data_IF_889085053008
#
_entry.id   IF_889085053008
#
_cell.length_a   1.000
_cell.length_b   1.000
_cell.length_c   1.000
_cell.angle_alpha   90.00
_cell.angle_beta   90.00
_cell.angle_gamma   90.00
#
_symmetry.space_group_name_H-M   'P 1'
#
loop_
_entity.id
_entity.type
_entity.pdbx_description
1 polymer ?
#
# COMPACT_ATOMS: atom_id res chain seq x y z
N UNK A 1 16.04 -0.04 4.83
CA UNK A 1 15.13 0.26 4.44
C UNK A 1 14.08 0.98 5.77
N UNK A 2 13.36 1.45 5.81
CA UNK A 2 12.04 2.34 6.55
C UNK A 2 11.01 1.06 6.35
N UNK A 3 9.84 0.98 7.76
CA UNK A 3 9.35 -0.18 7.77
C UNK A 3 8.22 -0.21 6.36
N UNK A 4 7.79 -1.37 6.27
CA UNK A 4 6.50 -0.92 5.48
C UNK A 4 5.58 -2.91 5.80
N UNK A 5 4.69 -2.59 6.17
CA UNK A 5 3.82 -3.77 6.77
C UNK A 5 2.66 -3.97 6.34
N UNK A 6 2.36 -4.37 5.08
CA UNK A 6 1.04 -4.33 4.39
C UNK A 6 -0.03 -5.05 5.54
N UNK A 7 -1.03 -4.99 5.86
CA UNK A 7 -1.82 -5.81 6.64
C UNK A 7 -3.10 -6.71 5.97
N UNK A 8 -2.54 -7.88 6.44
CA UNK A 8 -3.70 -8.99 5.56
C UNK A 8 -4.85 -8.87 6.49
N UNK A 9 -4.63 -9.12 7.60
CA UNK A 9 -5.85 -9.12 8.54
C UNK A 9 -5.90 -8.23 9.93
N UNK A 10 -6.71 -7.98 10.76
CA UNK A 10 -7.34 -7.03 11.71
C UNK A 10 -7.87 -7.99 12.87
N UNK A 11 -7.75 -8.51 14.06
CA UNK A 11 -8.47 -8.78 14.98
C UNK A 11 -8.53 -8.19 16.17
N UNK A 12 -9.54 -8.62 17.15
CA UNK A 12 -9.86 -8.31 18.24
C UNK A 12 -9.73 -9.30 19.35
N UNK A 13 -8.95 -9.39 20.08
CA UNK A 13 -8.54 -10.05 21.09
C UNK A 13 -9.36 -9.99 22.59
N UNK A 14 -9.74 -10.61 23.11
CA UNK A 14 -10.02 -10.27 24.89
C UNK A 14 -8.99 -10.11 25.41
N UNK A 15 -9.15 -9.66 26.27
CA UNK A 15 -7.70 -8.33 27.36
C UNK A 15 -6.53 -8.55 26.63
N UNK A 16 -5.99 -8.61 25.37
CA UNK A 16 -4.86 -7.54 24.33
C UNK A 16 -5.45 -6.52 24.05
N UNK A 17 -6.41 -6.64 22.91
CA UNK A 17 -7.19 -5.73 22.12
C UNK A 17 -6.92 -6.04 20.83
N UNK A 18 -6.58 -5.06 19.90
CA UNK A 18 -6.42 -4.64 18.88
C UNK A 18 -5.05 -5.98 18.04
N UNK A 19 -5.38 -6.08 17.48
CA UNK A 19 -3.90 -7.35 16.64
C UNK A 19 -3.86 -6.96 15.09
N UNK A 20 -3.20 -5.98 14.65
CA UNK A 20 -2.97 -6.01 13.08
C UNK A 20 -2.12 -7.41 12.75
N UNK A 21 -2.16 -8.14 11.76
CA UNK A 21 -1.68 -9.41 11.28
C UNK A 21 -0.79 -8.55 9.66
N UNK A 22 0.18 -9.00 9.42
CA UNK A 22 0.82 -8.99 8.19
C UNK A 22 2.19 -9.66 8.17
N UNK A 23 2.53 -9.16 6.64
CA UNK A 23 4.35 -9.86 6.45
C UNK A 23 5.45 -8.46 6.52
N UNK A 24 6.64 -8.56 7.27
CA UNK A 24 7.24 -7.09 7.60
C UNK A 24 7.60 -7.27 6.13
N UNK A 25 7.64 -6.64 4.79
CA UNK A 25 8.10 -6.23 3.50
C UNK A 25 9.51 -5.88 3.62
N UNK A 26 9.66 -4.98 4.67
CA UNK A 26 11.10 -4.09 4.50
C UNK A 26 10.98 -3.31 6.11
N UNK A 27 12.27 -3.07 6.40
CA UNK A 27 12.85 -2.56 7.61
C UNK A 27 12.25 -3.64 8.86
N UNK A 28 12.56 -3.65 10.22
CA UNK A 28 12.22 -4.39 11.02
C UNK A 28 11.05 -3.59 12.16
N UNK A 29 10.01 -4.38 12.84
CA UNK A 29 9.13 -3.88 13.29
C UNK A 29 9.86 -4.72 15.19
N UNK A 30 9.82 -3.62 15.88
CA UNK A 30 9.93 -3.88 17.47
C UNK A 30 8.39 -3.55 18.37
N UNK A 31 8.11 -4.43 19.75
CA UNK A 31 7.94 -3.38 20.67
C UNK A 31 8.46 -2.38 21.19
N UNK A 32 7.24 -1.54 21.47
CA UNK A 32 7.60 -0.11 22.05
C UNK A 32 8.24 1.04 20.56
N UNK A 33 7.69 0.36 19.39
CA UNK A 33 8.09 1.47 18.26
C UNK A 33 6.39 2.15 18.15
N UNK A 34 7.23 3.53 17.60
CA UNK A 34 5.73 4.25 17.32
C UNK A 34 5.15 4.10 15.77
N UNK A 35 3.92 3.39 15.11
CA UNK A 35 3.68 3.49 14.09
C UNK A 35 3.07 3.98 13.31
N UNK A 36 2.77 4.45 12.27
CA UNK A 36 2.00 4.99 11.37
C UNK A 36 1.34 4.23 10.32
N UNK A 37 0.24 4.20 10.32
CA UNK A 37 -1.33 3.44 9.48
C UNK A 37 -1.78 4.21 8.32
N UNK A 38 -0.85 4.14 7.16
CA UNK A 38 -1.60 4.42 6.05
C UNK A 38 -2.48 3.45 5.52
N UNK A 39 -3.59 4.31 4.79
CA UNK A 39 -4.03 5.58 4.28
C UNK A 39 -4.74 6.46 5.50
N UNK A 40 -4.85 5.57 6.36
CA UNK A 40 -5.77 6.45 7.65
C UNK A 40 -4.81 7.36 8.50
N UNK A 41 -3.90 7.42 8.49
CA UNK A 41 -2.84 8.21 9.21
C UNK A 41 -3.36 8.35 10.31
N UNK A 42 -2.78 6.97 10.70
CA UNK A 42 -3.39 7.11 12.31
C UNK A 42 -1.80 6.51 13.10
N UNK A 43 -1.59 6.84 14.01
CA UNK A 43 -0.55 6.94 14.26
C UNK A 43 -0.62 6.10 16.52
N UNK A 44 0.52 5.21 16.15
CA UNK A 44 0.00 4.35 17.81
C UNK A 44 1.22 3.86 18.20
N UNK A 45 1.59 3.06 19.42
CA UNK A 45 3.01 2.70 19.95
C UNK A 45 2.25 0.89 19.96
N UNK A 46 3.34 0.61 19.23
CA UNK A 46 3.31 -1.20 19.66
C UNK A 46 3.51 -1.98 20.99
N UNK A 47 3.31 -2.54 21.55
CA UNK A 47 3.10 -3.36 22.48
C UNK A 47 3.97 -4.59 22.90
N UNK A 48 3.45 -5.56 21.77
CA UNK A 48 3.83 -6.63 21.52
C UNK A 48 4.43 -6.82 20.67
N UNK A 49 5.09 -8.19 20.02
CA UNK A 49 5.13 -8.59 18.67
C UNK A 49 4.94 -9.54 18.42
N UNK A 50 4.06 -10.60 18.27
CA UNK A 50 4.09 -12.16 18.13
C UNK A 50 4.51 -12.69 17.12
N UNK A 51 4.47 -13.96 17.00
CA UNK A 51 4.81 -15.30 15.26
C UNK A 51 4.88 -16.19 15.90
N UNK A 52 3.66 -16.81 15.67
CA UNK A 52 3.21 -18.43 16.04
C UNK A 52 2.80 -18.80 17.63
N UNK A 53 2.58 -17.30 18.43
CA UNK A 53 2.24 -17.51 19.62
C UNK A 53 3.17 -17.00 20.48
N UNK A 54 4.49 -17.21 19.53
CA UNK A 54 5.65 -16.59 20.62
C UNK A 54 5.96 -14.91 20.29
N UNK A 55 6.59 -14.53 21.64
CA UNK A 55 6.75 -13.35 21.77
C UNK A 55 8.14 -13.23 20.82
N UNK A 56 8.01 -12.08 19.92
CA UNK A 56 9.41 -11.51 19.44
C UNK A 56 10.38 -10.09 19.91
N UNK A 57 11.37 -10.43 20.48
CA UNK A 57 12.03 -8.63 20.47
C UNK A 57 12.06 -7.88 19.17
N UNK A 58 12.25 -8.37 17.50
CA UNK A 58 11.99 -7.55 16.89
C UNK A 58 11.68 -8.67 15.78
N UNK A 59 11.12 -8.41 14.79
CA UNK A 59 10.35 -9.02 13.30
C UNK A 59 10.78 -8.35 12.26
N UNK A 60 11.99 -9.05 11.27
CA UNK A 60 12.64 -9.08 10.20
C UNK A 60 11.43 -9.50 9.03
N UNK A 61 12.52 -8.59 7.93
CA UNK A 61 11.28 -8.74 6.44
C UNK A 61 11.33 -10.49 6.11
N UNK A 62 10.14 -10.51 5.82
CA UNK A 62 9.60 -11.87 5.42
C UNK A 62 8.90 -12.80 6.71
N UNK A 63 8.74 -12.16 7.95
CA UNK A 63 8.21 -12.43 9.12
C UNK A 63 6.62 -12.23 8.58
N UNK A 64 5.95 -13.43 8.96
CA UNK A 64 4.52 -13.20 9.39
C UNK A 64 4.17 -13.22 10.98
N UNK A 65 3.74 -11.77 11.27
CA UNK A 65 3.64 -10.95 12.34
C UNK A 65 1.91 -10.74 13.05
N UNK A 66 1.64 -11.02 14.15
CA UNK A 66 0.40 -10.50 14.69
C UNK A 66 1.26 -9.60 16.08
N UNK A 67 0.65 -8.05 15.74
CA UNK A 67 1.38 -6.86 16.90
C UNK A 67 0.18 -6.25 17.62
N UNK A 68 0.40 -6.12 18.97
CA UNK A 68 -0.76 -5.08 19.65
C UNK A 68 -0.21 -3.84 19.27
N UNK A 69 -1.40 -3.74 19.38
CA UNK A 69 -1.22 -1.69 19.70
C UNK A 69 -2.61 -1.40 20.28
N UNK A 70 -2.16 -0.26 20.97
CA UNK A 70 -3.37 0.49 21.95
C UNK A 70 -3.78 1.39 21.36
N UNK A 71 -5.69 1.72 21.65
CA UNK A 71 -6.03 2.65 21.86
C UNK A 71 -6.22 3.60 19.93
N UNK A 72 -6.46 2.29 19.32
CA UNK A 72 -7.15 1.88 17.98
C UNK A 72 -7.99 0.83 18.20
N UNK A 73 -9.10 1.10 17.48
CA UNK A 73 -9.76 0.22 17.53
C UNK A 73 -9.97 -0.46 16.16
N UNK A 74 -10.78 -1.79 16.35
CA UNK A 74 -10.49 -2.90 15.03
C UNK A 74 -11.20 -2.48 13.25
N UNK A 75 -11.73 -1.32 13.99
CA UNK A 75 -12.96 -0.57 12.81
C UNK A 75 -12.45 0.24 12.15
N UNK A 76 -10.58 1.15 12.53
CA UNK A 76 -10.56 1.68 12.17
C UNK A 76 -9.37 1.38 11.78
N UNK A 77 -9.07 -0.09 11.12
CA UNK A 77 -7.68 -0.64 10.59
C UNK A 77 -8.42 -1.75 9.92
N UNK A 78 -8.03 -1.85 8.40
CA UNK A 78 -8.54 -2.91 7.57
C UNK A 78 -7.05 -3.36 6.81
N UNK A 79 -7.50 -4.71 5.69
CA UNK A 79 -6.65 -5.06 5.06
C UNK A 79 -6.71 -4.44 4.00
N UNK A 80 -5.09 -4.32 3.54
CA UNK A 80 -4.56 -3.24 2.60
C UNK A 80 -4.02 -1.72 3.25
N UNK A 81 -4.20 -1.47 4.35
CA UNK A 81 -3.45 -0.78 5.13
C UNK A 81 -1.81 -1.19 5.56
N UNK A 82 -1.47 0.02 5.72
CA UNK A 82 0.05 0.07 5.63
C UNK A 82 0.87 0.26 6.72
N UNK A 83 1.75 -0.33 7.69
CA UNK A 83 2.15 0.14 8.71
C UNK A 83 3.66 0.27 8.35
N UNK A 84 4.27 1.51 9.71
CA UNK A 84 5.52 1.92 9.00
C UNK A 84 5.89 2.70 10.29
N UNK A 85 7.44 3.20 10.27
CA UNK A 85 7.37 3.71 11.57
C UNK A 85 7.24 5.42 11.55
N UNK A 86 7.06 5.78 12.52
CA UNK A 86 5.95 7.30 12.62
C UNK A 86 7.62 8.07 12.33
N UNK A 87 8.75 8.18 13.14
CA UNK A 87 9.86 8.36 13.13
C UNK A 87 10.76 8.20 11.82
N UNK A 88 10.51 7.33 10.75
CA UNK A 88 11.46 6.70 9.53
C UNK A 88 10.57 6.73 8.32
N UNK A 89 10.09 7.89 7.43
CA UNK A 89 9.67 7.56 6.55
C UNK A 89 8.40 6.83 6.70
N UNK A 90 7.51 7.43 6.97
CA UNK A 90 5.97 6.71 7.71
C UNK A 90 5.18 6.93 6.18
N UNK A 91 4.64 5.93 6.28
CA UNK A 91 3.72 5.75 4.93
C UNK A 91 2.51 6.36 4.93
N UNK A 92 1.81 7.01 3.50
CA UNK A 92 1.01 7.90 3.19
C UNK A 92 0.03 7.24 2.26
N UNK A 93 -0.74 8.77 2.38
CA UNK A 93 -2.25 7.78 1.38
C UNK A 93 -1.47 7.96 -0.04
N UNK A 94 -1.92 7.55 -1.27
CA UNK A 94 -1.84 7.91 -2.26
C UNK A 94 -2.93 9.10 -2.75
N UNK A 95 -3.09 10.06 -3.17
CA UNK A 95 -3.97 10.95 -4.22
C UNK A 95 -3.71 10.39 -5.41
N UNK A 96 -2.67 10.04 -6.24
CA UNK A 96 -2.77 9.61 -7.66
C UNK A 96 -1.33 9.31 -7.79
N UNK A 97 -1.13 8.33 -8.67
CA UNK A 97 0.10 7.46 -8.86
C UNK A 97 0.55 7.92 -10.24
N UNK A 98 1.66 7.33 -11.03
CA UNK A 98 1.89 7.12 -12.19
C UNK A 98 2.37 6.03 -12.32
N UNK A 99 1.88 5.15 -13.19
CA UNK A 99 2.70 3.28 -12.91
C UNK A 99 3.03 3.38 -14.45
N UNK A 100 3.59 2.70 -14.79
CA UNK A 100 3.99 1.52 -16.08
C UNK A 100 2.81 0.66 -15.73
N UNK A 101 2.42 0.22 -17.39
CA UNK A 101 1.11 -0.70 -17.25
C UNK A 101 1.17 -1.56 -18.53
N UNK A 102 1.25 -2.86 -18.39
CA UNK A 102 1.25 -4.03 -19.52
C UNK A 102 0.21 -4.40 -19.52
N UNK A 103 -0.59 -4.08 -20.87
CA UNK A 103 -2.03 -5.06 -20.86
C UNK A 103 -1.82 -6.32 -21.45
N UNK A 104 -1.94 -7.51 -20.58
CA UNK A 104 -2.18 -9.14 -21.10
C UNK A 104 -3.42 -9.27 -22.14
N UNK A 105 -4.28 -9.65 -21.47
CA UNK A 105 -5.06 -9.95 -22.30
C UNK A 105 -6.86 -9.88 -22.34
N UNK A 106 -6.67 -8.27 -22.73
CA UNK A 106 -8.10 -7.86 -22.37
C UNK A 106 -9.00 -7.82 -23.63
N UNK A 107 -10.28 -8.12 -23.63
CA UNK A 107 -11.10 -8.31 -25.22
C UNK A 107 -11.30 -7.13 -25.20
N UNK A 108 -11.38 -6.20 -25.02
CA UNK A 108 -11.70 -5.06 -25.79
C UNK A 108 -10.33 -4.11 -25.31
N UNK A 109 -10.59 -2.62 -26.05
CA UNK A 109 -9.38 -1.48 -25.44
C UNK A 109 -10.01 -1.17 -24.40
N UNK A 110 -8.74 -0.27 -23.77
CA UNK A 110 -9.02 0.33 -21.92
C UNK A 110 -8.45 1.98 -22.44
N UNK A 111 -9.74 2.81 -22.16
CA UNK A 111 -9.20 3.92 -22.31
C UNK A 111 -9.41 5.09 -20.94
N UNK A 112 -8.86 6.12 -21.22
CA UNK A 112 -9.27 7.14 -19.93
C UNK A 112 -10.24 7.29 -19.23
N UNK A 113 -10.92 6.91 -18.16
CA UNK A 113 -12.26 6.59 -17.25
C UNK A 113 -12.12 5.02 -17.27
N UNK A 114 -11.38 4.33 -17.61
CA UNK A 114 -12.02 2.61 -17.16
C UNK A 114 -11.30 2.55 -15.47
N UNK A 115 -12.15 1.68 -14.90
CA UNK A 115 -12.09 1.87 -13.52
C UNK A 115 -12.34 0.34 -13.01
N UNK A 116 -10.94 -0.68 -13.36
CA UNK A 116 -10.83 -1.82 -12.47
C UNK A 116 -10.26 -2.15 -11.48
N UNK A 117 -10.43 -3.02 -10.86
CA UNK A 117 -9.81 -3.90 -9.41
C UNK A 117 -8.12 -3.74 -9.54
N UNK A 118 -7.12 -2.80 -8.95
CA UNK A 118 -5.95 -3.20 -8.78
C UNK A 118 -5.94 -4.03 -7.22
N UNK A 119 -4.50 -5.13 -7.63
CA UNK A 119 -4.31 -5.33 -6.48
C UNK A 119 -2.77 -5.26 -6.38
N UNK A 120 -3.02 -4.74 -5.21
CA UNK A 120 -1.48 -4.32 -4.61
C UNK A 120 -1.32 -4.44 -3.28
N UNK A 121 -0.23 -5.30 -3.18
CA UNK A 121 0.28 -5.89 -1.89
C UNK A 121 -1.15 -7.22 -1.01
N UNK A 122 -1.78 -6.37 -0.23
CA UNK A 122 -3.17 -6.87 0.56
C UNK A 122 -4.25 -5.87 0.48
N UNK A 123 -4.24 -4.76 -0.54
CA UNK A 123 -5.37 -3.75 -1.32
C UNK A 123 -5.59 -4.45 -2.47
N UNK A 124 -6.76 -4.35 -2.21
CA UNK A 124 -8.10 -4.40 -3.29
C UNK A 124 -8.57 -3.18 -3.62
N UNK A 125 -8.58 -2.91 -4.32
CA UNK A 125 -8.75 -0.99 -4.28
C UNK A 125 -9.32 -0.81 -6.05
N UNK A 126 -10.63 -0.36 -6.17
CA UNK A 126 -10.44 -0.09 -8.15
C UNK A 126 -9.89 1.40 -8.12
N UNK A 127 -9.29 1.84 -9.43
CA UNK A 127 -8.55 2.85 -9.57
C UNK A 127 -8.73 2.86 -10.72
N UNK A 128 -9.22 4.71 -11.13
CA UNK A 128 -9.63 5.25 -12.78
C UNK A 128 -8.31 5.24 -13.09
N UNK A 129 -8.10 5.21 -14.52
CA UNK A 129 -7.23 5.32 -15.46
C UNK A 129 -7.60 6.83 -15.82
N UNK A 130 -7.00 7.44 -14.67
CA UNK A 130 -7.39 9.07 -15.22
C UNK A 130 -6.82 9.41 -16.30
N UNK A 131 -5.78 9.53 -17.16
CA UNK A 131 -4.87 9.45 -18.33
C UNK A 131 -4.11 8.99 -18.54
N UNK A 132 -4.10 8.33 -19.82
CA UNK A 132 -3.08 7.50 -20.58
C UNK A 132 -2.21 8.43 -21.35
N UNK A 133 -1.02 8.66 -20.34
CA UNK A 133 -0.11 9.91 -21.03
C UNK A 133 1.08 9.49 -21.99
N UNK A 134 1.16 8.25 -22.48
CA UNK A 134 2.15 7.71 -23.22
C UNK A 134 2.03 6.09 -23.45
N UNK A 135 1.90 5.62 -24.38
CA UNK A 135 2.20 4.12 -25.04
C UNK A 135 3.92 4.14 -25.10
N UNK A 136 4.26 3.35 -24.59
CA UNK A 136 5.52 3.04 -24.25
C UNK A 136 5.73 1.43 -25.13
N UNK A 137 7.61 1.16 -25.64
CA UNK A 137 7.79 -0.20 -25.81
C UNK A 137 7.78 -0.84 -24.60
N UNK A 138 7.56 -2.33 -24.70
CA UNK A 138 7.37 -2.65 -23.92
C UNK A 138 9.14 -3.37 -22.93
N UNK A 139 9.76 -3.52 -24.01
CA UNK A 139 11.26 -3.89 -23.52
C UNK A 139 12.54 -2.70 -23.07
N UNK A 140 11.99 -1.55 -23.94
CA UNK A 140 13.29 -0.24 -24.09
C UNK A 140 12.54 0.82 -23.07
N UNK A 141 11.23 0.55 -22.85
CA UNK A 141 10.17 1.76 -21.93
C UNK A 141 10.34 3.02 -23.20
N UNK A 142 10.70 3.05 -24.14
CA UNK A 142 10.55 4.35 -25.15
C UNK A 142 9.34 4.49 -25.47
N UNK A 143 8.96 6.01 -25.34
CA UNK A 143 7.43 6.41 -26.13
C UNK A 143 7.46 6.31 -27.27
N UNK A 144 6.10 5.69 -27.57
CA UNK A 144 6.13 5.51 -29.03
C UNK A 144 4.80 6.24 -29.76
N UNK A 145 4.02 6.72 -28.59
CA UNK A 145 2.75 7.67 -28.98
C UNK A 145 2.84 8.56 -27.68
N UNK A 146 2.14 9.67 -27.63
CA UNK A 146 1.76 10.64 -26.71
C UNK A 146 0.33 11.00 -26.82
N UNK A 147 -0.24 10.77 -25.33
CA UNK A 147 -1.77 10.96 -25.40
C UNK A 147 -2.13 9.78 -25.96
N UNK A 148 -2.59 8.55 -25.97
CA UNK A 148 -3.16 7.54 -27.02
C UNK A 148 -4.49 7.86 -26.34
N UNK A 149 -5.46 7.86 -27.49
CA UNK A 149 -6.73 7.76 -26.63
C UNK A 149 -7.24 6.08 -26.43
N UNK A 150 -6.69 5.38 -26.80
CA UNK A 150 -7.08 4.23 -26.16
C UNK A 150 -5.55 3.41 -25.80
N UNK A 151 -5.67 1.59 -25.23
CA UNK A 151 -4.67 1.00 -25.24
C UNK A 151 -5.30 -0.55 -25.60
N UNK A 152 -4.27 -1.23 -26.12
CA UNK A 152 -4.80 -2.72 -25.85
C UNK A 152 -4.13 -3.91 -25.70
N UNK A 153 -4.21 -5.06 -25.66
CA UNK A 153 -3.70 -6.06 -25.28
C UNK A 153 -2.31 -6.06 -26.09
N UNK A 154 -1.29 -6.36 -25.17
CA UNK A 154 0.12 -6.22 -25.53
C UNK A 154 0.76 -4.95 -25.68
N UNK A 155 0.14 -3.90 -25.77
CA UNK A 155 0.49 -2.49 -25.24
C UNK A 155 1.47 -2.40 -23.81
N UNK A 156 2.54 -1.20 -23.52
CA UNK A 156 2.72 -0.55 -22.38
C UNK A 156 2.63 0.53 -22.84
N UNK A 157 2.04 1.11 -21.34
CA UNK A 157 1.79 2.65 -21.51
C UNK A 157 1.94 2.87 -20.38
N UNK A 158 2.10 4.44 -19.62
CA UNK A 158 2.95 4.82 -18.53
C UNK A 158 1.16 5.84 -18.49
N UNK A 159 0.82 5.40 -17.26
CA UNK A 159 -1.07 5.61 -17.08
C UNK A 159 -0.92 6.22 -15.32
N UNK A 160 -1.53 7.35 -15.34
CA UNK A 160 -2.02 8.05 -14.12
C UNK A 160 -3.00 7.44 -13.49
N UNK A 161 -2.99 7.13 -12.58
CA UNK A 161 -4.18 6.61 -11.82
C UNK A 161 -4.97 6.88 -10.61
N UNK A 162 -5.74 7.20 -10.12
CA UNK A 162 -6.80 7.47 -9.38
C UNK A 162 -7.51 6.57 -7.90
N UNK A 163 -7.06 5.96 -7.03
CA UNK A 163 -7.82 5.43 -6.39
C UNK A 163 -9.39 6.07 -6.23
N UNK A 164 -10.33 5.24 -6.18
CA UNK A 164 -11.45 5.24 -5.80
C UNK A 164 -11.51 5.30 -4.24
N UNK A 165 -11.00 4.83 -3.70
CA UNK A 165 -11.19 4.72 -1.86
C UNK A 165 -9.57 4.96 -1.48
N UNK A 166 -9.07 5.67 -0.58
CA UNK A 166 -7.99 5.53 0.40
C UNK A 166 -7.08 4.56 0.31
N UNK A 167 -6.12 4.49 -0.22
CA UNK A 167 -5.09 3.74 -0.29
C UNK A 167 -3.83 3.83 -0.29
N UNK A 168 -2.97 3.00 0.05
CA UNK A 168 -1.21 3.50 0.10
C UNK A 168 -0.35 2.29 -0.84
N UNK A 169 0.23 2.86 -1.73
CA UNK A 169 1.46 2.36 -2.46
C UNK A 169 2.22 3.34 -2.51
N UNK A 170 3.48 2.35 -3.25
CA UNK A 170 4.78 3.29 -2.87
C UNK A 170 5.76 3.56 -4.33
N UNK A 171 6.26 3.74 -4.63
CA UNK A 171 7.34 3.64 -6.45
C UNK A 171 7.91 2.25 -6.06
N UNK A 172 8.08 1.36 -7.54
CA UNK A 172 8.70 0.68 -7.12
C UNK A 172 9.97 -0.02 -6.95
N UNK A 173 11.03 1.61 -7.31
CA UNK A 173 12.44 1.48 -6.94
C UNK A 173 12.57 1.52 -5.66
N UNK A 174 11.87 2.53 -4.87
CA UNK A 174 11.58 2.06 -3.78
C UNK A 174 11.28 1.02 -2.46
N UNK A 175 10.17 0.92 -2.55
CA UNK A 175 9.23 -0.43 -2.29
C UNK A 175 9.00 -1.38 -2.86
N UNK A 176 9.59 -2.32 -3.57
CA UNK A 176 9.35 -3.11 -4.60
C UNK A 176 8.42 -4.31 -4.16
N UNK A 177 7.70 -4.49 -2.60
CA UNK A 177 6.66 -4.94 -2.90
C UNK A 177 5.61 -4.29 -2.57
N UNK A 178 5.52 -3.27 -2.76
CA UNK A 178 4.13 -1.84 -2.59
C UNK A 178 3.71 -1.29 -4.16
N UNK A 179 4.86 -1.17 -5.15
CA UNK A 179 4.93 -0.81 -6.21
C UNK A 179 4.46 -1.47 -7.22
N UNK A 180 4.10 -3.00 -6.85
CA UNK A 180 3.83 -4.00 -8.19
C UNK A 180 2.24 -4.06 -8.47
N UNK A 181 1.11 -3.94 -8.99
CA UNK A 181 -0.03 -4.40 -8.65
C UNK A 181 -0.58 -5.14 -10.01
N UNK A 182 -1.59 -6.22 -10.15
CA UNK A 182 -2.26 -6.31 -10.81
C UNK A 182 -3.38 -5.62 -11.22
N UNK A 183 -3.74 -5.68 -12.57
CA UNK A 183 -5.11 -4.84 -12.63
C UNK A 183 -6.17 -6.15 -13.06
N UNK A 184 -7.51 -5.89 -12.22
CA UNK A 184 -8.52 -7.26 -12.44
C UNK A 184 -9.57 -6.82 -12.76
N UNK A 185 -10.17 -7.21 -14.10
CA UNK A 185 -11.54 -6.93 -14.47
C UNK A 185 -12.30 -8.44 -14.53
N UNK A 186 -13.96 -8.31 -14.59
CA UNK A 186 -14.60 -9.46 -15.14
C UNK A 186 -13.82 -11.04 -13.85
N UNK A 187 -12.95 -10.93 -12.93
CA UNK A 187 -12.11 -12.14 -11.99
C UNK A 187 -10.65 -12.25 -12.57
N UNK A 188 -10.67 -11.77 -13.98
CA UNK A 188 -9.66 -12.31 -14.93
C UNK A 188 -8.47 -10.89 -14.84
N UNK A 189 -6.90 -11.36 -14.83
CA UNK A 189 -5.81 -10.19 -14.83
C UNK A 189 -5.85 -9.70 -16.50
N UNK A 190 -6.38 -8.84 -16.26
CA UNK A 190 -6.43 -8.02 -17.87
C UNK A 190 -4.93 -7.01 -18.18
N UNK A 191 -3.85 -6.52 -17.15
CA UNK A 191 -3.19 -6.05 -16.83
C UNK A 191 -1.82 -6.05 -15.87
N UNK A 192 -0.64 -5.73 -16.03
CA UNK A 192 0.17 -5.47 -14.44
C UNK A 192 0.86 -4.57 -14.90
N UNK A 193 0.94 -3.71 -13.58
CA UNK A 193 1.60 -2.25 -13.66
C UNK A 193 2.61 -2.56 -12.78
N UNK A 194 3.54 -1.21 -12.67
CA UNK A 194 4.98 -0.83 -11.62
C UNK A 194 4.75 0.33 -11.60
N UNK A 195 4.57 0.69 -10.11
CA UNK A 195 4.61 2.08 -10.25
C UNK A 195 5.99 2.90 -10.21
N UNK A 196 5.96 4.44 -10.66
CA UNK A 196 7.17 4.81 -10.62
C UNK A 196 7.05 6.05 -9.73
N UNK A 197 5.89 6.92 -9.85
CA UNK A 197 5.97 7.51 -8.72
C UNK A 197 4.70 8.07 -7.81
N UNK A 198 4.49 8.92 -6.67
CA UNK A 198 3.16 8.50 -5.99
C UNK A 198 2.76 9.86 -5.70
N UNK A 199 1.66 10.61 -5.91
CA UNK A 199 1.88 11.64 -5.71
C UNK A 199 1.18 11.38 -4.10
N UNK A 200 1.79 11.71 -2.92
CA UNK A 200 1.09 11.58 -1.60
C UNK A 200 -0.13 12.39 -1.48
N UNK A 201 -1.06 12.02 -0.87
CA UNK A 201 -2.29 12.74 -0.12
C UNK A 201 -1.50 13.59 1.20
N UNK A 202 -2.47 15.15 0.69
CA UNK A 202 -1.99 15.79 2.00
C UNK A 202 -2.56 15.28 3.11
N UNK A 203 -1.87 15.60 4.16
CA UNK A 203 -1.90 15.00 5.37
C UNK A 203 -3.37 15.62 5.95
N UNK A 204 -4.30 15.34 5.99
CA UNK A 204 -5.15 15.50 7.01
C UNK A 204 -4.41 15.15 8.51
N UNK A 205 -5.00 16.20 9.45
CA UNK A 205 -4.53 15.82 10.84
C UNK A 205 -4.40 14.16 11.31
N UNK A 206 -3.83 13.65 11.23
CA UNK A 206 -4.29 11.88 11.68
C UNK A 206 -4.69 12.07 13.55
N UNK A 207 -5.35 10.75 13.26
CA UNK A 207 -5.23 10.19 15.04
C UNK A 207 -4.01 9.76 15.63
N UNK A 208 -3.47 10.88 16.62
CA UNK A 208 -2.07 10.33 17.43
C UNK A 208 -2.77 9.85 18.53
N UNK A 209 -2.65 8.20 19.34
CA UNK A 209 -3.07 7.94 20.03
C UNK A 209 -2.87 8.66 21.48
N UNK A 210 -2.60 8.60 22.64
CA UNK A 210 -2.57 8.82 23.78
C UNK A 210 -0.85 7.77 23.94
N UNK A 211 -1.08 6.92 23.49
CA UNK A 211 0.04 5.71 23.43
C UNK A 211 1.45 6.27 22.91
N UNK A 212 0.91 6.85 21.79
CA UNK A 212 2.00 7.22 20.98
C UNK A 212 2.66 8.77 21.27
N UNK A 213 1.69 9.59 21.94
CA UNK A 213 2.09 10.81 22.77
C UNK A 213 3.26 10.52 24.03
N UNK A 214 2.41 9.09 24.43
CA UNK A 214 3.30 8.82 25.79
C UNK A 214 4.57 8.37 25.54
N UNK A 215 4.79 7.59 24.37
CA UNK A 215 5.99 7.18 23.80
C UNK A 215 7.08 7.99 23.04
N UNK A 216 6.36 9.22 22.48
CA UNK A 216 7.58 10.31 21.93
C UNK A 216 7.87 11.01 23.26
N UNK A 217 6.98 11.09 24.30
CA UNK A 217 7.66 11.78 25.57
C UNK A 217 8.84 11.47 26.18
N UNK A 218 8.72 9.89 25.99
CA UNK A 218 9.85 8.85 26.82
C UNK A 218 11.11 9.31 26.55
N UNK A 219 11.58 9.60 25.49
CA UNK A 219 12.62 9.59 24.77
C UNK A 219 13.41 11.56 24.99
#
# INVERSE_FOLDING_TARGET
>A
KPLRLPLQDVYKIGGIGTVPVGRVETGVLKPGMVVTFAPANITTEVKSVEMHHEALTEAVPGDNVGFNVKNVSVKELRRGYVAGDSKNNPPRGAADFLAQVIVLNHPGQISNGYTPVLDCHTAHIACKFAEIKEKCDRRTGKTTEENPKSIKSGDAAIVNLVPSKPMCVESFQEFPPLGRFAVRDMRQTVAVGVIKSVNPKDLTTGKVTKAAEKAQKKK
#
